data_IF_293909691518
#
_entry.id   IF_293909691518
#
_cell.length_a   1.000
_cell.length_b   1.000
_cell.length_c   1.000
_cell.angle_alpha   90.00
_cell.angle_beta   90.00
_cell.angle_gamma   90.00
#
_symmetry.space_group_name_H-M   'P 1'
#
loop_
_entity.id
_entity.type
_entity.pdbx_description
1 polymer ?
#
# COMPACT_ATOMS: atom_id res chain seq x y z
N UNK A 1 -37.37 -9.96 -84.31
CA UNK A 1 -39.02 -10.48 -83.70
C UNK A 1 -39.20 -11.57 -83.58
N UNK A 2 -39.02 -12.19 -82.52
CA UNK A 2 -38.34 -12.24 -81.16
C UNK A 2 -37.33 -13.44 -80.33
N UNK A 3 -36.83 -13.15 -79.75
CA UNK A 3 -36.08 -14.09 -78.63
C UNK A 3 -37.05 -14.65 -77.74
N UNK A 4 -36.08 -15.90 -77.07
CA UNK A 4 -35.40 -16.43 -75.81
C UNK A 4 -36.60 -17.12 -75.13
N UNK A 5 -36.94 -18.11 -74.69
CA UNK A 5 -36.42 -18.99 -73.72
C UNK A 5 -37.08 -18.85 -72.32
N UNK A 6 -37.38 -19.87 -71.63
CA UNK A 6 -37.62 -20.54 -70.61
C UNK A 6 -38.04 -19.67 -69.08
N UNK A 7 -38.81 -20.51 -68.67
CA UNK A 7 -39.13 -19.80 -67.15
C UNK A 7 -40.74 -20.97 -67.10
N UNK A 8 -40.04 -21.90 -65.63
CA UNK A 8 -41.46 -23.44 -65.17
C UNK A 8 -42.47 -22.34 -64.38
N UNK A 9 -43.18 -23.50 -63.74
CA UNK A 9 -44.26 -22.76 -62.53
C UNK A 9 -43.30 -22.66 -61.22
N UNK A 10 -43.53 -21.69 -60.87
CA UNK A 10 -43.92 -21.64 -59.11
C UNK A 10 -44.37 -21.73 -58.42
N UNK A 11 -43.90 -23.05 -57.55
CA UNK A 11 -44.52 -23.88 -56.50
C UNK A 11 -45.09 -22.26 -55.58
N UNK A 12 -46.63 -22.44 -55.08
CA UNK A 12 -46.95 -22.14 -53.55
C UNK A 12 -46.29 -22.55 -52.81
N UNK A 13 -45.53 -21.72 -52.08
CA UNK A 13 -45.12 -22.24 -50.44
C UNK A 13 -46.84 -21.92 -49.21
N UNK A 14 -46.94 -22.69 -48.69
CA UNK A 14 -47.64 -22.67 -47.74
C UNK A 14 -46.85 -21.84 -46.05
N UNK A 15 -47.36 -21.19 -45.97
CA UNK A 15 -47.31 -20.57 -44.61
C UNK A 15 -46.43 -21.39 -43.68
N UNK A 16 -45.43 -21.92 -43.10
CA UNK A 16 -44.93 -22.21 -41.94
C UNK A 16 -44.88 -21.97 -40.81
N UNK A 17 -45.53 -22.73 -39.51
CA UNK A 17 -46.43 -22.78 -38.45
C UNK A 17 -45.51 -22.33 -37.17
N UNK A 18 -45.21 -21.28 -36.23
CA UNK A 18 -44.14 -20.97 -35.67
C UNK A 18 -44.17 -22.33 -35.22
N UNK A 19 -42.64 -23.03 -35.13
CA UNK A 19 -42.53 -23.80 -33.84
C UNK A 19 -43.06 -23.32 -32.00
N UNK A 20 -43.76 -24.72 -31.38
CA UNK A 20 -44.08 -24.52 -30.14
C UNK A 20 -42.76 -24.27 -28.84
N UNK A 21 -42.62 -23.68 -28.48
CA UNK A 21 -41.40 -24.07 -27.25
C UNK A 21 -41.29 -25.03 -26.54
N UNK A 22 -40.22 -25.71 -26.23
CA UNK A 22 -39.64 -26.86 -25.28
C UNK A 22 -40.72 -26.86 -24.10
N UNK A 23 -40.72 -28.18 -23.67
CA UNK A 23 -41.44 -28.26 -22.24
C UNK A 23 -40.44 -28.51 -21.20
N UNK A 24 -40.78 -27.57 -20.03
CA UNK A 24 -39.93 -27.58 -18.76
C UNK A 24 -39.47 -28.80 -18.49
N UNK A 25 -38.03 -28.50 -18.05
CA UNK A 25 -37.36 -29.83 -17.44
C UNK A 25 -38.25 -30.29 -16.24
N UNK A 26 -38.06 -31.42 -15.88
CA UNK A 26 -38.76 -32.05 -14.42
C UNK A 26 -38.41 -31.22 -13.74
N UNK A 27 -39.63 -31.52 -12.72
CA UNK A 27 -39.21 -31.09 -11.15
C UNK A 27 -38.64 -32.30 -10.62
N UNK A 28 -36.89 -31.89 -10.24
CA UNK A 28 -36.58 -32.45 -8.84
C UNK A 28 -37.32 -32.62 -7.35
N UNK A 29 -36.94 -34.12 -6.98
CA UNK A 29 -37.25 -34.32 -5.78
C UNK A 29 -36.71 -33.69 -4.54
N UNK A 30 -37.43 -32.87 -4.12
CA UNK A 30 -37.14 -32.21 -2.79
C UNK A 30 -36.75 -33.14 -2.39
N UNK A 31 -35.53 -33.50 -1.81
CA UNK A 31 -34.97 -34.90 -0.32
C UNK A 31 -34.37 -33.50 0.33
N UNK A 32 -35.01 -33.67 1.44
CA UNK A 32 -35.05 -33.21 2.57
C UNK A 32 -33.42 -33.33 3.08
N UNK A 33 -32.60 -31.89 3.42
CA UNK A 33 -31.56 -32.29 4.09
C UNK A 33 -32.17 -31.44 5.84
N UNK A 34 -32.02 -32.43 6.30
CA UNK A 34 -32.51 -32.25 7.65
C UNK A 34 -31.05 -31.60 8.74
N UNK A 35 -31.01 -30.21 9.28
CA UNK A 35 -30.23 -29.83 10.21
C UNK A 35 -28.78 -30.28 10.86
N UNK A 36 -28.00 -29.67 10.60
CA UNK A 36 -26.75 -29.68 11.80
C UNK A 36 -26.06 -28.46 11.16
N UNK A 37 -26.43 -27.64 12.25
CA UNK A 37 -25.72 -26.51 12.58
C UNK A 37 -24.07 -26.84 13.53
N UNK A 38 -22.56 -26.45 12.89
CA UNK A 38 -21.84 -27.01 13.79
C UNK A 38 -22.06 -25.87 14.67
N UNK A 39 -21.53 -26.04 15.90
CA UNK A 39 -21.47 -25.04 17.15
C UNK A 39 -20.02 -24.45 17.10
N UNK A 40 -20.23 -23.17 16.90
CA UNK A 40 -19.04 -21.84 17.22
C UNK A 40 -18.70 -22.52 18.69
N UNK A 41 -17.13 -22.42 19.12
CA UNK A 41 -16.71 -22.76 20.18
C UNK A 41 -16.15 -21.25 20.94
N UNK A 42 -17.18 -21.35 21.90
CA UNK A 42 -17.29 -19.85 22.70
C UNK A 42 -15.42 -19.78 23.34
N UNK A 43 -14.81 -18.80 22.81
CA UNK A 43 -13.14 -18.30 23.39
C UNK A 43 -13.98 -17.60 24.71
N UNK A 44 -13.34 -17.85 25.97
CA UNK A 44 -13.52 -17.37 26.86
C UNK A 44 -13.04 -16.28 27.07
N UNK A 45 -13.23 -14.74 27.54
CA UNK A 45 -12.84 -13.84 28.08
C UNK A 45 -11.07 -13.97 28.67
N UNK A 46 -10.41 -12.89 28.80
CA UNK A 46 -9.00 -13.09 28.79
C UNK A 46 -9.11 -11.82 30.10
N UNK A 47 -8.58 -12.08 31.69
CA UNK A 47 -8.41 -10.81 32.63
C UNK A 47 -7.99 -9.92 32.21
N UNK A 48 -8.12 -8.05 32.68
CA UNK A 48 -7.19 -7.77 32.60
C UNK A 48 -5.84 -7.85 33.87
N UNK A 49 -4.67 -7.59 33.19
CA UNK A 49 -3.17 -7.91 33.88
C UNK A 49 -3.37 -6.44 34.86
N UNK A 50 -3.47 -5.91 35.98
CA UNK A 50 -3.23 -5.15 37.31
C UNK A 50 -1.49 -4.98 37.20
N UNK A 51 -1.61 -3.60 37.17
CA UNK A 51 0.25 -3.01 37.02
C UNK A 51 0.26 -3.53 38.59
N UNK A 52 1.33 -3.88 38.77
CA UNK A 52 1.79 -3.26 40.28
C UNK A 52 3.35 -2.86 40.67
N UNK A 53 3.03 -1.49 40.86
CA UNK A 53 4.05 -0.65 41.56
C UNK A 53 4.93 -1.04 42.57
N UNK A 54 6.31 -1.59 42.82
CA UNK A 54 6.73 -1.79 43.82
C UNK A 54 8.06 -1.59 44.19
N UNK A 55 8.67 0.21 44.70
CA UNK A 55 10.36 0.46 44.53
C UNK A 55 10.75 -0.52 46.14
N UNK A 56 12.03 -0.37 46.27
CA UNK A 56 13.22 -0.61 47.16
C UNK A 56 14.61 -0.91 46.45
N UNK A 57 15.54 -0.63 46.79
CA UNK A 57 16.22 -0.07 47.12
C UNK A 57 17.26 -0.35 47.81
N UNK A 58 18.71 -0.64 47.37
CA UNK A 58 20.20 -0.72 48.46
C UNK A 58 21.21 -0.40 46.95
N UNK A 59 22.31 0.47 47.34
CA UNK A 59 22.81 0.92 48.37
C UNK A 59 24.30 0.07 47.91
N UNK A 60 25.33 0.44 47.55
CA UNK A 60 26.46 0.22 47.81
C UNK A 60 27.51 1.60 47.32
N UNK A 61 28.42 1.98 48.05
CA UNK A 61 29.61 2.71 47.84
C UNK A 61 30.73 1.57 46.98
N UNK A 62 32.09 2.44 46.59
CA UNK A 62 32.97 1.87 46.62
C UNK A 62 33.98 2.06 45.19
N UNK A 63 34.70 3.10 44.62
CA UNK A 63 35.86 4.04 45.24
C UNK A 63 37.00 3.35 44.35
N UNK A 64 38.19 3.88 44.23
CA UNK A 64 39.46 3.91 43.24
C UNK A 64 39.30 4.73 42.09
N UNK A 65 40.05 5.87 41.79
CA UNK A 65 41.56 6.59 41.77
C UNK A 65 42.35 6.15 40.31
N UNK A 66 42.74 7.27 40.76
CA UNK A 66 44.29 7.85 39.20
C UNK A 66 43.94 8.56 38.42
N UNK A 67 45.30 9.62 37.76
CA UNK A 67 45.81 9.86 37.86
C UNK A 67 46.31 11.63 37.31
N UNK A 68 46.60 12.38 37.54
CA UNK A 68 48.12 13.20 37.90
C UNK A 68 48.72 13.42 36.14
N UNK A 69 48.83 15.22 35.87
CA UNK A 69 49.94 15.49 35.76
C UNK A 69 50.20 16.51 34.15
N UNK A 70 49.91 17.84 34.44
CA UNK A 70 51.01 18.77 33.95
C UNK A 70 51.09 18.94 32.64
N UNK A 71 50.78 20.35 31.39
CA UNK A 71 52.44 20.87 30.85
C UNK A 71 51.40 21.98 30.32
N UNK A 72 50.98 23.32 30.94
CA UNK A 72 52.49 24.73 30.48
C UNK A 72 52.45 24.72 29.09
N UNK A 73 51.84 25.77 28.40
CA UNK A 73 52.97 26.75 27.88
C UNK A 73 52.10 28.24 27.26
N UNK A 74 52.77 29.08 27.12
CA UNK A 74 52.82 30.93 27.53
C UNK A 74 53.15 30.84 25.49
N UNK A 75 52.33 32.26 25.43
CA UNK A 75 52.75 33.24 24.50
C UNK A 75 51.99 34.48 24.79
N UNK A 76 53.30 35.63 24.93
CA UNK A 76 53.27 37.01 25.26
C UNK A 76 52.62 37.46 23.76
N UNK A 77 51.58 39.05 24.10
CA UNK A 77 52.13 39.78 23.68
C UNK A 77 51.09 41.07 23.43
N UNK A 78 51.10 42.24 24.15
CA UNK A 78 51.64 43.64 23.39
C UNK A 78 51.75 44.60 24.41
N UNK A 79 52.17 45.68 23.92
CA UNK A 79 53.08 46.29 24.89
C UNK A 79 52.19 47.61 24.39
N UNK A 80 51.99 48.87 25.29
CA UNK A 80 52.17 50.15 24.86
C UNK A 80 51.90 51.04 26.24
N UNK A 81 53.40 51.67 26.68
CA UNK A 81 52.89 52.86 27.79
C UNK A 81 53.04 54.18 27.55
N UNK A 82 52.07 54.61 28.51
CA UNK A 82 52.62 56.18 28.15
C UNK A 82 52.85 56.53 30.03
N UNK A 83 53.51 57.45 29.98
CA UNK A 83 54.14 58.03 31.79
C UNK A 83 53.93 59.73 31.68
N UNK A 84 53.74 60.07 32.71
CA UNK A 84 53.83 61.45 33.28
C UNK A 84 53.30 61.22 35.03
N UNK A 85 54.41 61.17 35.93
CA UNK A 85 54.87 62.17 36.96
C UNK A 85 53.95 63.35 37.09
N UNK A 86 54.05 63.67 38.14
CA UNK A 86 54.71 63.23 39.73
C UNK A 86 53.87 64.49 40.80
N UNK A 87 54.04 63.67 42.39
CA UNK A 87 54.32 64.05 43.28
C UNK A 87 53.54 64.69 44.44
N UNK A 88 54.08 63.32 45.44
CA UNK A 88 53.37 63.90 47.07
C UNK A 88 51.93 63.58 47.37
N UNK A 89 51.94 63.34 48.73
CA UNK A 89 51.68 63.27 49.86
C UNK A 89 51.36 61.87 50.68
N UNK A 90 51.71 61.43 51.76
CA UNK A 90 51.84 60.62 52.82
C UNK A 90 50.18 60.83 53.41
N UNK A 91 49.41 60.02 53.41
CA UNK A 91 48.22 59.86 54.21
C UNK A 91 47.83 57.91 54.29
N UNK A 92 47.20 57.83 55.69
CA UNK A 92 47.29 56.69 56.18
C UNK A 92 46.06 55.81 55.43
N UNK A 93 46.12 54.85 55.73
CA UNK A 93 45.33 53.31 55.64
C UNK A 93 43.74 53.12 55.64
N UNK A 94 43.26 53.64 54.71
CA UNK A 94 41.39 53.03 54.80
C UNK A 94 40.90 52.29 53.26
N UNK A 95 40.84 51.01 53.94
CA UNK A 95 40.46 50.10 52.83
C UNK A 95 39.40 50.55 52.13
N UNK A 96 39.31 50.73 50.49
CA UNK A 96 38.79 51.19 49.85
C UNK A 96 38.00 49.86 49.03
N UNK A 97 36.35 49.54 49.78
CA UNK A 97 36.09 48.46 49.46
C UNK A 97 35.63 48.31 48.07
N UNK A 98 36.25 47.20 47.66
CA UNK A 98 35.79 46.39 46.47
C UNK A 98 34.12 46.37 46.49
N UNK A 99 33.67 47.10 45.95
CA UNK A 99 32.01 47.57 44.90
C UNK A 99 31.93 46.01 44.04
N UNK A 100 31.69 44.77 45.07
CA UNK A 100 31.01 43.95 44.69
C UNK A 100 30.00 44.19 43.50
N UNK A 101 30.26 43.95 42.36
CA UNK A 101 29.36 43.92 41.12
C UNK A 101 27.89 43.14 41.38
N UNK A 102 27.01 44.41 41.81
CA UNK A 102 25.55 44.54 42.28
C UNK A 102 24.78 43.20 40.61
N UNK A 103 24.56 42.53 41.21
CA UNK A 103 23.94 41.78 40.18
C UNK A 103 22.42 42.06 39.57
N UNK A 104 22.64 42.72 38.70
CA UNK A 104 21.59 43.96 38.16
C UNK A 104 20.08 42.52 37.26
N UNK A 105 18.89 43.24 37.94
CA UNK A 105 17.75 42.50 38.03
C UNK A 105 17.67 42.25 36.12
N UNK A 106 18.34 42.80 35.88
CA UNK A 106 18.45 42.80 33.85
C UNK A 106 19.15 41.57 33.44
N UNK A 107 20.50 41.15 34.46
CA UNK A 107 20.87 39.61 33.71
C UNK A 107 20.10 38.50 34.13
N UNK A 108 19.45 38.62 35.34
CA UNK A 108 18.72 37.49 35.78
C UNK A 108 17.63 37.29 34.40
N UNK A 109 16.85 38.19 34.38
CA UNK A 109 15.50 38.07 32.81
C UNK A 109 16.35 37.75 31.95
N UNK A 110 17.20 38.10 31.45
CA UNK A 110 18.06 37.46 30.72
C UNK A 110 18.28 35.94 30.46
N UNK A 111 19.08 35.87 31.49
CA UNK A 111 18.95 33.79 31.45
C UNK A 111 18.04 33.70 31.87
N UNK A 112 16.99 34.51 32.29
CA UNK A 112 15.51 33.66 31.95
C UNK A 112 14.59 33.41 30.52
N UNK A 113 15.09 34.41 29.96
CA UNK A 113 14.55 34.46 28.44
C UNK A 113 15.66 33.34 27.59
N UNK A 114 16.68 33.21 27.88
CA UNK A 114 17.74 32.25 27.28
C UNK A 114 17.41 30.93 27.70
N UNK A 115 16.89 30.46 29.04
CA UNK A 115 16.24 29.18 29.43
C UNK A 115 15.42 28.81 28.89
N UNK A 116 14.07 29.39 28.74
CA UNK A 116 12.77 29.19 28.25
C UNK A 116 12.86 28.80 26.55
N UNK A 117 13.83 30.07 25.60
CA UNK A 117 14.00 29.90 24.49
C UNK A 117 15.05 28.69 24.45
N UNK A 118 15.89 27.87 24.87
CA UNK A 118 16.85 26.90 25.02
C UNK A 118 15.52 25.63 25.08
N UNK A 119 14.76 26.05 26.08
CA UNK A 119 13.75 24.52 26.08
C UNK A 119 12.87 24.77 25.10
N UNK A 120 11.90 25.73 24.32
CA UNK A 120 11.29 25.44 23.64
C UNK A 120 11.88 25.39 21.93
N UNK A 121 13.60 25.91 21.76
CA UNK A 121 14.10 24.77 20.82
C UNK A 121 14.31 23.61 20.62
N UNK A 122 14.75 22.98 22.27
CA UNK A 122 14.89 21.66 22.31
C UNK A 122 13.74 21.05 21.84
N UNK A 123 12.40 21.21 22.91
CA UNK A 123 11.41 20.75 22.36
C UNK A 123 10.80 20.40 20.95
N UNK A 124 11.05 21.71 19.84
CA UNK A 124 10.73 22.35 19.12
C UNK A 124 11.80 21.13 18.12
N UNK A 125 12.94 20.86 18.36
CA UNK A 125 13.93 19.55 17.86
C UNK A 125 12.99 18.53 18.10
N UNK A 126 12.94 17.95 19.01
CA UNK A 126 12.22 16.97 19.62
C UNK A 126 11.18 16.37 18.92
N UNK A 127 10.08 18.08 18.67
CA UNK A 127 8.99 17.36 17.92
C UNK A 127 9.33 17.08 16.35
N UNK A 128 10.38 17.42 15.60
CA UNK A 128 10.83 17.70 14.50
C UNK A 128 11.73 16.38 14.22
N UNK A 129 12.44 16.12 15.28
CA UNK A 129 13.04 14.75 15.15
C UNK A 129 11.92 13.40 14.67
N UNK A 130 10.82 13.68 16.04
CA UNK A 130 9.53 12.80 16.17
C UNK A 130 8.80 12.60 15.02
N UNK A 131 8.77 14.09 14.16
CA UNK A 131 7.89 13.66 12.86
C UNK A 131 8.86 12.76 11.71
N UNK A 132 10.52 13.17 11.71
CA UNK A 132 10.98 12.61 10.56
C UNK A 132 10.76 10.95 11.46
N UNK A 133 10.98 10.70 12.73
CA UNK A 133 11.00 9.42 13.10
C UNK A 133 9.89 8.63 12.07
N UNK A 134 8.68 9.42 12.41
CA UNK A 134 7.55 9.06 12.12
C UNK A 134 7.35 8.50 10.73
N UNK A 135 8.13 9.70 9.67
CA UNK A 135 8.32 9.61 8.54
C UNK A 135 9.40 8.83 7.73
N UNK A 136 10.24 8.53 8.22
CA UNK A 136 11.44 7.78 7.73
C UNK A 136 11.19 6.36 8.03
N UNK A 137 10.75 5.95 9.83
CA UNK A 137 10.80 4.47 10.15
C UNK A 137 9.52 3.50 10.15
N UNK A 138 9.02 3.95 9.68
CA UNK A 138 7.67 3.41 9.10
C UNK A 138 7.05 3.47 8.04
N UNK A 139 7.60 3.88 7.32
CA UNK A 139 7.46 3.92 5.91
C UNK A 139 8.73 2.65 4.41
N UNK A 140 9.49 3.05 5.45
CA UNK A 140 10.91 1.61 5.33
C UNK A 140 10.02 0.61 5.74
N UNK A 141 9.34 0.08 6.30
CA UNK A 141 8.74 -1.32 7.19
C UNK A 141 7.56 -1.86 5.86
N UNK A 142 6.64 -1.08 5.48
CA UNK A 142 6.22 -1.73 4.59
C UNK A 142 6.42 -2.08 3.37
N UNK A 143 7.08 -1.01 3.10
CA UNK A 143 8.30 -1.20 1.57
C UNK A 143 9.65 -2.44 1.58
N UNK A 144 9.78 -2.63 2.88
CA UNK A 144 10.25 -3.72 3.37
C UNK A 144 10.10 -5.46 3.21
N UNK A 145 8.89 -5.14 3.31
CA UNK A 145 7.94 -6.40 3.14
C UNK A 145 7.83 -6.74 2.17
N UNK A 146 7.09 -5.39 1.21
CA UNK A 146 7.14 -5.60 -0.52
C UNK A 146 8.45 -6.27 -0.78
N UNK A 147 9.52 -4.92 -0.34
CA UNK A 147 10.97 -5.76 -1.28
C UNK A 147 10.96 -6.83 -0.81
N UNK A 148 10.63 -7.28 0.44
CA UNK A 148 10.88 -9.54 0.50
C UNK A 148 10.42 -10.02 -0.02
N UNK A 149 9.20 -9.70 0.00
CA UNK A 149 7.91 -10.90 -0.89
C UNK A 149 8.61 -10.43 -2.30
N UNK A 150 9.04 -9.67 -2.53
CA UNK A 150 9.20 -9.22 -4.49
C UNK A 150 10.51 -9.93 -4.14
N UNK A 151 12.20 -10.27 -3.93
CA UNK A 151 12.89 -10.66 -3.60
C UNK A 151 12.60 -12.31 -3.81
N UNK A 152 12.11 -13.03 -2.89
CA UNK A 152 11.14 -14.10 -2.54
C UNK A 152 10.65 -14.69 -3.63
N UNK A 153 9.93 -14.07 -4.18
CA UNK A 153 8.93 -14.73 -5.55
C UNK A 153 10.04 -14.14 -7.01
N UNK A 154 11.14 -13.55 -6.96
CA UNK A 154 11.99 -13.65 -7.87
C UNK A 154 13.03 -14.54 -7.86
N UNK A 155 13.33 -15.33 -6.82
CA UNK A 155 14.10 -15.93 -6.00
C UNK A 155 13.48 -17.61 -6.50
N UNK A 156 12.02 -17.46 -6.07
CA UNK A 156 11.50 -18.81 -6.26
C UNK A 156 11.38 -19.40 -8.12
N UNK A 157 10.36 -18.01 -8.98
CA UNK A 157 10.89 -17.78 -10.33
C UNK A 157 12.07 -18.19 -11.08
N UNK A 158 12.89 -18.11 -10.54
CA UNK A 158 14.85 -18.29 -10.99
C UNK A 158 14.90 -19.97 -10.59
N UNK A 159 14.89 -20.52 -9.46
CA UNK A 159 14.92 -21.55 -9.00
C UNK A 159 13.77 -22.76 -9.74
N UNK A 160 14.10 -23.91 -9.23
CA UNK A 160 13.33 -25.08 -9.50
C UNK A 160 12.35 -25.39 -8.96
N UNK A 161 11.92 -24.69 -7.70
CA UNK A 161 10.98 -25.02 -6.62
C UNK A 161 9.68 -25.70 -7.03
N UNK A 162 9.28 -26.31 -6.97
CA UNK A 162 8.19 -27.25 -7.33
C UNK A 162 6.79 -26.84 -6.67
N UNK A 163 7.24 -25.57 -5.26
CA UNK A 163 5.82 -25.50 -4.72
C UNK A 163 5.40 -23.82 -5.11
N UNK A 164 6.11 -23.09 -6.02
CA UNK A 164 5.60 -22.46 -7.17
C UNK A 164 4.36 -22.53 -7.68
N UNK A 165 2.80 -22.22 -7.46
CA UNK A 165 1.95 -22.59 -8.80
C UNK A 165 2.41 -21.26 -9.85
N UNK A 166 2.84 -22.19 -11.34
CA UNK A 166 2.61 -21.91 -12.38
C UNK A 166 1.50 -22.11 -12.85
N UNK A 167 0.91 -20.26 -13.12
CA UNK A 167 -0.06 -20.84 -13.24
C UNK A 167 -0.36 -21.35 -15.05
N UNK A 168 -1.46 -22.45 -14.30
CA UNK A 168 -0.94 -23.18 -15.70
C UNK A 168 -2.51 -22.47 -16.88
N UNK A 169 -1.98 -22.96 -18.06
CA UNK A 169 -2.89 -22.30 -19.50
C UNK A 169 -4.24 -22.98 -18.82
N UNK A 170 -4.85 -23.20 -17.95
CA UNK A 170 -5.79 -23.51 -17.35
C UNK A 170 -6.58 -23.82 -15.92
N UNK A 171 -7.11 -22.83 -14.95
CA UNK A 171 -7.84 -23.75 -14.06
C UNK A 171 -7.14 -23.07 -12.53
N UNK A 172 -8.61 -22.68 -11.67
CA UNK A 172 -8.53 -21.88 -10.82
C UNK A 172 -7.70 -22.80 -9.98
N UNK A 173 -7.52 -22.30 -8.48
CA UNK A 173 -6.87 -23.02 -7.11
C UNK A 173 -5.71 -23.58 -7.18
N UNK A 174 -4.64 -23.31 -7.33
CA UNK A 174 -2.97 -23.90 -6.74
C UNK A 174 -2.22 -22.76 -5.67
N UNK A 175 -2.60 -21.19 -5.77
CA UNK A 175 -1.78 -20.54 -5.41
C UNK A 175 -2.10 -20.69 -3.70
N UNK A 176 -1.35 -20.90 -2.99
CA UNK A 176 -1.80 -21.09 -1.07
C UNK A 176 -2.23 -19.79 -0.42
N UNK A 177 -2.66 -19.09 0.00
CA UNK A 177 -3.20 -18.26 0.57
C UNK A 177 -2.15 -17.29 1.65
N UNK A 178 -1.74 -16.05 1.48
CA UNK A 178 -0.75 -15.47 1.74
C UNK A 178 0.46 -15.62 0.82
N UNK A 179 0.66 -16.47 -0.28
CA UNK A 179 1.47 -16.35 -1.36
C UNK A 179 1.72 -15.58 -2.60
N UNK A 180 2.53 -14.92 -3.08
CA UNK A 180 2.77 -13.79 -3.99
C UNK A 180 3.18 -14.69 -5.40
N UNK A 181 1.72 -13.95 -6.35
CA UNK A 181 2.13 -15.25 -7.49
C UNK A 181 2.58 -14.52 -8.41
N UNK A 182 1.92 -12.62 -8.69
CA UNK A 182 1.98 -11.56 -9.47
C UNK A 182 3.22 -10.78 -9.42
N UNK A 183 3.38 -9.97 -10.13
CA UNK A 183 3.23 -8.62 -9.80
C UNK A 183 2.43 -7.35 -10.49
N UNK A 184 1.41 -6.61 -9.95
CA UNK A 184 1.00 -5.21 -10.70
C UNK A 184 1.91 -3.62 -10.76
N UNK A 185 1.77 -3.66 -11.84
CA UNK A 185 2.06 -2.54 -12.26
C UNK A 185 1.57 -1.48 -13.09
N UNK A 186 1.93 0.29 -12.42
CA UNK A 186 0.89 1.07 -13.14
C UNK A 186 1.32 2.26 -13.32
N UNK A 187 1.73 2.09 -14.70
CA UNK A 187 2.82 3.06 -14.96
C UNK A 187 1.93 4.71 -14.72
N UNK A 188 1.05 4.90 -14.49
CA UNK A 188 0.61 5.98 -14.06
C UNK A 188 0.99 6.48 -12.27
N UNK A 189 1.20 5.59 -11.96
CA UNK A 189 1.57 5.63 -10.38
C UNK A 189 3.30 6.20 -10.35
N UNK A 190 3.96 6.58 -11.46
CA UNK A 190 5.32 5.98 -11.78
C UNK A 190 5.62 4.48 -12.29
N UNK A 191 7.13 4.66 -13.08
CA UNK A 191 7.63 3.85 -13.73
C UNK A 191 8.17 2.49 -13.44
N UNK A 192 8.73 3.10 -11.92
CA UNK A 192 8.81 2.14 -10.42
C UNK A 192 7.67 1.59 -9.98
N UNK A 193 6.50 1.76 -9.98
CA UNK A 193 5.39 1.57 -9.22
C UNK A 193 5.36 -0.17 -9.80
N UNK A 194 5.34 -0.56 -8.95
CA UNK A 194 5.17 -2.48 -8.58
C UNK A 194 5.02 -3.04 -7.44
N UNK A 195 3.81 -3.51 -6.99
CA UNK A 195 3.41 -4.37 -5.64
C UNK A 195 3.53 -5.70 -6.19
N UNK A 196 3.85 -7.08 -5.23
CA UNK A 196 3.59 -8.21 -5.05
C UNK A 196 1.71 -8.56 -4.93
N UNK A 197 1.28 -8.97 -5.63
CA UNK A 197 0.04 -9.27 -5.55
C UNK A 197 -0.25 -11.05 -4.97
N UNK A 198 -0.32 -11.23 -3.89
CA UNK A 198 -0.79 -12.15 -2.62
C UNK A 198 -2.12 -12.58 -3.19
N UNK A 199 -2.22 -13.78 -3.08
CA UNK A 199 -3.32 -15.11 -2.98
C UNK A 199 -4.23 -14.48 -1.70
N UNK A 200 -5.36 -14.11 -1.77
CA UNK A 200 -6.37 -14.02 -0.17
C UNK A 200 -6.29 -12.62 0.11
N UNK A 201 -7.24 -12.30 0.75
CA UNK A 201 -8.19 -10.68 1.02
C UNK A 201 -8.68 -10.92 2.59
N UNK A 202 -7.67 -11.59 3.44
CA UNK A 202 -8.10 -11.33 4.67
C UNK A 202 -6.88 -10.31 5.39
N UNK A 203 -7.01 -9.66 6.29
CA UNK A 203 -6.56 -8.82 6.90
C UNK A 203 -5.00 -8.71 6.82
N UNK A 204 -4.72 -9.96 7.15
CA UNK A 204 -2.80 -10.47 7.05
C UNK A 204 -2.72 -10.35 5.91
N UNK A 205 -3.03 -10.28 4.91
CA UNK A 205 -2.59 -10.28 3.11
C UNK A 205 -1.99 -9.23 3.02
N UNK A 206 -3.60 -8.35 3.37
CA UNK A 206 -3.60 -7.02 2.05
C UNK A 206 -2.97 -5.72 3.42
N UNK A 207 -2.46 -6.44 4.52
CA UNK A 207 -1.48 -5.42 5.50
C UNK A 207 0.02 -5.33 4.43
N UNK A 208 0.27 -6.35 3.78
CA UNK A 208 1.25 -6.55 2.55
C UNK A 208 1.63 -5.99 1.80
N UNK A 209 0.19 -6.45 0.89
CA UNK A 209 -0.22 -5.97 -0.69
C UNK A 209 -1.37 -6.27 -1.05
N UNK A 210 -1.27 -5.79 -2.55
CA UNK A 210 -2.80 -6.26 -2.73
C UNK A 210 -2.86 -7.59 -2.16
N UNK A 211 -4.09 -8.26 -2.60
CA UNK A 211 -4.85 -9.25 -2.20
C UNK A 211 -5.69 -9.49 -3.25
N UNK A 212 -5.31 -11.03 -3.71
CA UNK A 212 -6.50 -11.81 -4.96
C UNK A 212 -7.86 -12.16 -4.52
N UNK A 213 -9.41 -11.74 -4.45
CA UNK A 213 -10.22 -12.55 -4.46
C UNK A 213 -10.28 -14.27 -5.24
N UNK A 214 -9.87 -14.87 -4.08
CA UNK A 214 -9.88 -16.42 -4.49
C UNK A 214 -10.92 -17.20 -5.46
N UNK A 215 -11.98 -16.64 -5.01
CA UNK A 215 -13.30 -17.04 -6.13
C UNK A 215 -13.36 -16.94 -7.38
N UNK A 216 -12.29 -15.81 -7.85
CA UNK A 216 -12.67 -14.23 -9.17
C UNK A 216 -11.39 -14.99 -9.97
N UNK A 217 -11.74 -14.74 -11.37
CA UNK A 217 -10.79 -14.97 -12.45
C UNK A 217 -8.85 -14.77 -12.57
N UNK A 218 -8.17 -15.96 -13.02
CA UNK A 218 -7.01 -15.45 -12.74
C UNK A 218 -6.57 -14.69 -14.12
N UNK A 219 -5.23 -13.89 -13.67
CA UNK A 219 -4.64 -12.89 -14.51
C UNK A 219 -4.92 -13.73 -16.32
N UNK A 220 -5.79 -12.78 -17.03
CA UNK A 220 -5.71 -13.08 -18.23
C UNK A 220 -7.06 -13.85 -18.50
N UNK A 221 -7.64 -14.80 -17.56
CA UNK A 221 -8.84 -15.66 -17.74
C UNK A 221 -10.27 -14.68 -18.32
N UNK A 222 -10.75 -15.38 -18.83
CA UNK A 222 -12.28 -14.63 -18.49
C UNK A 222 -13.02 -15.29 -17.70
N UNK A 223 -13.82 -13.92 -17.59
CA UNK A 223 -14.20 -13.81 -15.77
C UNK A 223 -13.65 -12.43 -15.48
N UNK A 224 -13.10 -12.09 -14.20
CA UNK A 224 -12.92 -10.63 -13.93
C UNK A 224 -11.68 -11.66 -12.38
N UNK A 225 -10.84 -11.07 -12.74
CA UNK A 225 -9.48 -10.92 -12.17
C UNK A 225 -9.83 -9.81 -10.88
N UNK A 226 -9.96 -9.92 -9.33
CA UNK A 226 -9.86 -9.06 -8.92
C UNK A 226 -9.02 -9.02 -7.91
N UNK A 227 -8.67 -7.53 -6.95
CA UNK A 227 -7.78 -7.29 -6.48
C UNK A 227 -8.50 -6.51 -5.24
N UNK A 228 -8.18 -6.74 -3.79
CA UNK A 228 -8.18 -5.63 -2.69
C UNK A 228 -7.14 -5.02 -2.24
N UNK A 229 -7.30 -3.65 -1.95
CA UNK A 229 -6.00 -3.28 -1.70
C UNK A 229 -6.46 -2.17 -0.66
N UNK A 230 -5.49 -1.83 0.36
CA UNK A 230 -5.42 -0.41 1.35
C UNK A 230 -5.52 0.83 0.36
N UNK A 231 -6.24 1.70 0.79
CA UNK A 231 -6.03 3.09 0.24
C UNK A 231 -5.07 4.20 1.07
N UNK A 232 -5.53 3.80 2.20
CA UNK A 232 -4.45 4.67 3.06
C UNK A 232 -3.81 4.14 4.34
N UNK A 233 -2.76 4.39 4.33
CA UNK A 233 -1.33 3.44 5.03
C UNK A 233 -0.16 3.83 4.34
N UNK A 234 0.67 3.37 4.96
CA UNK A 234 2.61 3.13 4.53
C UNK A 234 2.07 2.01 4.36
N UNK A 235 3.16 2.83 2.51
CA UNK A 235 2.74 1.42 1.40
C UNK A 235 1.39 1.18 0.94
N UNK A 236 0.25 1.42 0.73
CA UNK A 236 -0.76 1.25 0.73
C UNK A 236 -1.29 1.08 -0.61
N UNK A 237 -1.24 0.23 -1.82
CA UNK A 237 -1.02 -0.22 -2.83
C UNK A 237 -2.07 1.01 -3.62
N UNK A 238 -2.86 1.18 -3.45
CA UNK A 238 -4.19 1.92 -3.82
C UNK A 238 -4.67 3.28 -3.64
N UNK A 239 -3.48 3.83 -3.10
CA UNK A 239 -3.87 5.39 -2.46
C UNK A 239 -4.57 6.25 -3.75
N UNK A 240 -3.59 6.23 -4.89
CA UNK A 240 -3.71 6.67 -6.01
C UNK A 240 -5.03 6.27 -7.26
N UNK A 241 -5.68 4.99 -6.88
CA UNK A 241 -6.92 4.77 -7.81
C UNK A 241 -7.54 5.67 -8.54
N UNK A 242 -7.99 6.79 -7.67
CA UNK A 242 -8.87 8.07 -7.67
C UNK A 242 -8.03 8.56 -9.04
N UNK A 243 -6.88 8.34 -9.34
CA UNK A 243 -6.12 9.36 -10.56
C UNK A 243 -5.66 8.66 -11.86
N UNK A 244 -6.48 7.15 -11.99
CA UNK A 244 -6.80 6.94 -13.02
C UNK A 244 -7.64 7.28 -14.24
N UNK A 245 -7.20 7.12 -15.04
CA UNK A 245 -8.16 7.42 -16.15
C UNK A 245 -8.53 6.68 -17.26
N UNK A 246 -9.42 6.44 -17.98
CA UNK A 246 -9.66 5.60 -19.22
C UNK A 246 -8.66 5.12 -20.17
N UNK A 247 -8.17 4.18 -20.44
CA UNK A 247 -7.27 3.65 -21.12
C UNK A 247 -5.77 3.55 -20.57
N UNK A 248 -5.73 4.22 -19.27
CA UNK A 248 -4.72 3.46 -18.42
C UNK A 248 -4.22 2.22 -18.64
N UNK A 249 -2.93 1.91 -18.86
CA UNK A 249 -2.86 0.42 -18.64
C UNK A 249 -2.46 0.08 -17.32
N UNK A 250 -2.74 -1.73 -16.79
CA UNK A 250 -2.71 -1.86 -15.65
C UNK A 250 -1.92 -3.01 -16.18
N UNK A 251 -0.83 -3.09 -16.10
CA UNK A 251 0.18 -4.79 -16.19
C UNK A 251 0.23 -5.39 -15.06
N UNK A 252 0.26 -6.84 -15.51
CA UNK A 252 -0.13 -8.22 -14.61
C UNK A 252 1.18 -8.70 -15.05
N UNK A 253 2.30 -8.98 -14.00
CA UNK A 253 3.00 -9.70 -14.20
C UNK A 253 3.26 -11.53 -13.63
N UNK A 254 3.19 -12.05 -14.40
CA UNK A 254 3.42 -13.43 -13.92
C UNK A 254 4.66 -13.97 -14.01
N UNK A 255 4.74 -15.69 -13.85
CA UNK A 255 5.83 -15.97 -14.01
C UNK A 255 6.59 -16.20 -15.60
N UNK A 256 5.41 -16.39 -16.20
CA UNK A 256 5.57 -16.61 -17.50
C UNK A 256 5.13 -15.86 -18.99
N UNK A 257 4.52 -14.99 -18.12
CA UNK A 257 3.21 -13.70 -19.30
C UNK A 257 3.39 -12.20 -18.59
N UNK A 258 3.14 -11.64 -19.37
CA UNK A 258 2.61 -9.84 -19.34
C UNK A 258 1.19 -9.81 -19.45
N UNK A 259 0.15 -9.15 -19.02
CA UNK A 259 -1.29 -9.24 -19.27
C UNK A 259 -1.49 -7.44 -19.23
N UNK A 260 -2.05 -7.22 -20.16
CA UNK A 260 -2.16 -5.95 -20.22
C UNK A 260 -3.37 -6.03 -20.67
N UNK A 261 -4.23 -5.23 -18.98
CA UNK A 261 -5.38 -4.55 -19.09
C UNK A 261 -5.92 -2.68 -18.79
N UNK A 262 -6.41 -2.52 -19.87
CA UNK A 262 -7.08 -0.60 -19.82
C UNK A 262 -8.18 -0.65 -19.13
N UNK A 263 -7.76 0.55 -18.28
CA UNK A 263 -9.13 0.92 -17.87
C UNK A 263 -10.25 1.50 -18.90
N UNK A 264 -11.30 0.93 -18.21
CA UNK A 264 -12.36 1.26 -18.99
C UNK A 264 -12.99 2.69 -19.23
N UNK A 265 -13.77 3.04 -20.25
CA UNK A 265 -14.43 4.15 -20.51
C UNK A 265 -15.65 4.36 -20.32
N UNK A 266 -16.41 5.78 -20.18
CA UNK A 266 -17.99 5.51 -20.08
C UNK A 266 -18.43 4.88 -21.53
N UNK A 267 -17.78 4.15 -22.46
CA UNK A 267 -18.15 3.81 -23.89
C UNK A 267 -18.34 2.31 -23.51
N UNK A 268 -17.88 1.53 -22.34
CA UNK A 268 -17.99 -0.08 -22.47
C UNK A 268 -19.19 -0.70 -23.42
N UNK A 269 -18.67 -1.59 -24.07
CA UNK A 269 -19.89 -1.95 -24.55
C UNK A 269 -20.83 -2.81 -23.76
N UNK A 270 -20.41 -3.41 -22.50
CA UNK A 270 -21.16 -4.25 -21.84
C UNK A 270 -21.70 -3.09 -20.54
N UNK A 271 -21.78 -2.42 -20.72
CA UNK A 271 -21.82 -1.23 -19.61
C UNK A 271 -21.43 -1.35 -18.54
N UNK A 272 -19.73 -1.54 -17.90
CA UNK A 272 -19.23 -1.48 -17.32
C UNK A 272 -18.10 -0.51 -17.04
N UNK A 273 -18.72 0.14 -16.18
CA UNK A 273 -17.79 1.79 -15.67
C UNK A 273 -16.16 1.42 -15.44
N UNK A 274 -15.81 2.53 -15.88
CA UNK A 274 -13.88 2.47 -15.52
C UNK A 274 -13.91 2.69 -14.08
N UNK A 275 -14.62 3.28 -13.60
CA UNK A 275 -14.39 3.87 -11.98
C UNK A 275 -15.95 4.29 -11.36
N UNK A 276 -16.23 3.57 -10.62
CA UNK A 276 -17.41 4.04 -9.74
C UNK A 276 -16.93 3.58 -8.03
N UNK A 277 -17.95 4.81 -7.08
CA UNK A 277 -18.05 4.76 -5.94
C UNK A 277 -19.12 3.75 -5.14
N UNK A 278 -18.78 2.16 -4.65
CA UNK A 278 -20.31 1.69 -4.24
C UNK A 278 -20.01 1.31 -2.52
N UNK A 279 -21.14 0.50 -1.74
CA UNK A 279 -21.16 0.58 -0.67
C UNK A 279 -20.69 -0.86 -0.50
N UNK A 280 -20.22 -0.73 0.54
CA UNK A 280 -19.03 -2.53 1.06
C UNK A 280 -19.43 -3.44 0.83
N UNK A 281 -21.27 -3.55 0.79
CA UNK A 281 -22.05 -4.84 0.58
C UNK A 281 -22.14 -5.20 -0.78
N UNK A 282 -21.71 -4.12 -2.06
CA UNK A 282 -21.79 -4.73 -3.31
C UNK A 282 -20.94 -5.24 -4.14
N UNK A 283 -20.94 -6.83 -3.70
CA UNK A 283 -20.01 -8.26 -3.95
C UNK A 283 -20.36 -8.04 -5.58
N UNK A 284 -21.41 -7.16 -6.53
CA UNK A 284 -21.68 -7.57 -7.64
C UNK A 284 -20.70 -6.74 -8.68
N UNK A 285 -19.87 -6.02 -8.02
CA UNK A 285 -18.51 -5.38 -8.41
C UNK A 285 -17.26 -6.35 -9.19
N UNK A 286 -17.29 -7.38 -8.18
CA UNK A 286 -15.97 -8.32 -8.58
C UNK A 286 -16.82 -9.79 -9.28
N UNK A 287 -18.09 -9.95 -9.99
CA UNK A 287 -18.66 -10.80 -10.08
C UNK A 287 -18.16 -10.94 -11.80
N UNK A 288 -18.10 -12.19 -12.73
CA UNK A 288 -17.73 -12.60 -13.74
C UNK A 288 -17.70 -11.88 -14.81
N UNK A 289 -18.89 -11.34 -14.68
CA UNK A 289 -19.38 -9.51 -15.52
C UNK A 289 -19.72 -8.68 -14.62
N UNK A 290 -18.26 -7.53 -14.34
CA UNK A 290 -18.88 -6.72 -13.29
C UNK A 290 -19.87 -5.98 -13.88
N UNK A 291 -20.80 -5.87 -12.33
CA UNK A 291 -22.25 -5.29 -12.17
C UNK A 291 -23.05 -6.00 -12.34
N UNK A 292 -22.58 -7.21 -12.76
CA UNK A 292 -23.61 -8.52 -13.48
C UNK A 292 -24.01 -9.60 -12.34
N UNK A 293 -24.95 -10.25 -12.76
CA UNK A 293 -25.49 -11.08 -11.83
C UNK A 293 -23.90 -11.81 -11.53
N UNK A 294 -24.13 -12.43 -9.95
CA UNK A 294 -22.85 -13.00 -8.99
C UNK A 294 -22.71 -14.91 -10.10
N UNK A 295 -23.58 -15.14 -10.32
CA UNK A 295 -23.51 -16.74 -11.41
C UNK A 295 -23.67 -16.23 -12.78
N UNK A 296 -23.75 -15.39 -13.26
CA UNK A 296 -23.74 -14.80 -14.47
C UNK A 296 -22.32 -14.99 -15.21
N UNK A 297 -22.58 -15.46 -17.19
CA UNK A 297 -21.01 -15.72 -17.36
C UNK A 297 -20.48 -14.68 -17.24
N UNK A 298 -19.39 -14.68 -17.99
CA UNK A 298 -18.39 -14.17 -18.55
C UNK A 298 -18.59 -13.34 -19.69
N UNK A 299 -18.93 -11.92 -19.61
CA UNK A 299 -19.01 -11.15 -21.04
C UNK A 299 -17.67 -10.72 -21.36
N UNK A 300 -16.42 -11.00 -20.80
CA UNK A 300 -15.03 -10.39 -21.39
C UNK A 300 -14.12 -11.32 -20.18
N UNK A 301 -12.66 -10.88 -20.34
CA UNK A 301 -11.86 -10.53 -19.39
C UNK A 301 -11.47 -9.18 -18.83
N UNK A 302 -12.04 -9.52 -17.34
CA UNK A 302 -11.57 -8.02 -16.83
C UNK A 302 -11.14 -7.92 -15.48
N UNK A 303 -10.42 -6.85 -15.10
CA UNK A 303 -9.73 -6.48 -14.00
C UNK A 303 -10.42 -5.45 -13.06
N UNK A 304 -10.87 -5.87 -11.48
CA UNK A 304 -11.21 -5.17 -10.76
C UNK A 304 -10.20 -4.92 -9.39
N UNK A 305 -9.87 -3.13 -9.29
CA UNK A 305 -9.40 -2.88 -8.29
C UNK A 305 -10.29 -2.42 -7.26
N UNK A 306 -10.56 -2.99 -5.95
CA UNK A 306 -11.00 -2.50 -5.11
C UNK A 306 -10.33 -1.81 -3.44
N UNK A 307 -10.98 -0.51 -3.47
CA UNK A 307 -10.18 -0.39 -2.18
C UNK A 307 -11.17 0.79 -1.26
N UNK A 308 -10.62 1.10 -0.18
CA UNK A 308 -11.89 1.84 0.88
C UNK A 308 -12.24 3.19 0.42
N UNK A 309 -12.93 4.09 0.47
CA UNK A 309 -13.42 5.65 0.06
C UNK A 309 -14.53 6.36 1.18
N UNK A 310 -14.35 7.30 1.49
CA UNK A 310 -12.93 8.48 0.70
C UNK A 310 -11.93 7.94 1.47
N UNK A 311 -10.65 8.68 0.93
CA UNK A 311 -9.51 8.70 1.75
C UNK A 311 -9.73 8.66 3.21
N UNK A 312 -8.86 7.91 4.22
CA UNK A 312 -9.17 8.01 5.37
C UNK A 312 -10.21 7.22 6.00
N UNK A 313 -10.98 6.81 5.43
CA UNK A 313 -12.36 6.68 5.69
C UNK A 313 -12.94 4.98 5.01
N UNK A 314 -13.70 3.92 5.59
CA UNK A 314 -14.09 2.34 4.48
C UNK A 314 -15.33 2.61 4.87
N UNK A 315 -16.01 3.53 4.09
CA UNK A 315 -18.03 3.60 4.55
C UNK A 315 -18.48 3.26 3.28
N UNK A 316 -17.24 3.35 1.84
CA UNK A 316 -18.02 3.25 0.94
C UNK A 316 -16.47 2.44 0.18
N UNK A 317 -16.52 1.80 -1.08
CA UNK A 317 -15.51 1.18 -1.80
C UNK A 317 -15.69 2.06 -3.06
N UNK A 318 -13.92 2.29 -3.57
CA UNK A 318 -13.58 3.04 -4.68
C UNK A 318 -13.44 1.31 -5.69
N UNK A 319 -14.18 1.67 -6.92
CA UNK A 319 -13.99 0.58 -7.75
C UNK A 319 -13.60 0.90 -9.16
N UNK A 320 -12.49 0.10 -9.69
CA UNK A 320 -11.71 0.55 -10.92
C UNK A 320 -11.86 -0.57 -11.49
N UNK A 321 -12.65 -0.66 -13.24
CA UNK A 321 -12.49 -1.48 -14.31
C UNK A 321 -11.77 -1.47 -14.79
N UNK A 322 -11.33 -2.46 -15.48
CA UNK A 322 -10.74 -2.55 -16.79
C UNK A 322 -10.02 -3.70 -17.32
N UNK A 323 -10.17 -3.41 -18.80
CA UNK A 323 -10.30 -4.93 -19.98
C UNK A 323 -9.40 -5.38 -20.13
N UNK A 324 -8.64 -6.63 -20.21
CA UNK A 324 -7.97 -7.25 -20.87
C UNK A 324 -7.46 -7.24 -22.57
N UNK A 325 -6.53 -5.94 -22.83
CA UNK A 325 -6.12 -5.52 -24.06
C UNK A 325 -4.81 -6.83 -24.71
N UNK A 326 -5.44 -7.39 -25.55
CA UNK A 326 -4.96 -8.55 -26.34
C UNK A 326 -4.79 -9.71 -25.97
N UNK A 327 -3.67 -10.16 -26.22
CA UNK A 327 -3.87 -11.76 -25.48
C UNK A 327 -2.30 -11.67 -25.04
N UNK A 328 -1.94 -12.71 -24.21
CA UNK A 328 -0.65 -12.78 -22.94
C UNK A 328 0.28 -12.69 -24.14
N UNK A 329 1.90 -12.05 -23.04
CA UNK A 329 2.67 -11.64 -24.11
C UNK A 329 3.39 -12.27 -23.25
N UNK A 330 4.22 -13.43 -23.74
CA UNK A 330 4.93 -14.36 -23.04
C UNK A 330 5.95 -13.79 -23.10
N UNK A 331 6.84 -13.88 -21.90
CA UNK A 331 8.16 -13.17 -21.06
C UNK A 331 8.88 -13.31 -21.79
N UNK A 332 9.47 -14.37 -22.28
CA UNK A 332 10.22 -14.69 -23.85
C UNK A 332 10.23 -13.71 -25.18
N UNK A 333 9.05 -13.25 -25.28
CA UNK A 333 8.88 -12.12 -26.38
C UNK A 333 9.14 -10.83 -25.98
N UNK A 334 8.86 -10.49 -24.96
CA UNK A 334 8.77 -9.05 -23.88
C UNK A 334 10.03 -9.13 -22.15
N UNK A 335 11.16 -9.52 -22.43
CA UNK A 335 12.05 -9.55 -21.60
C UNK A 335 12.46 -8.60 -20.03
N UNK A 336 12.01 -7.53 -21.14
CA UNK A 336 11.74 -6.46 -20.33
C UNK A 336 10.70 -5.73 -20.58
N UNK A 337 9.52 -6.33 -20.55
CA UNK A 337 8.05 -6.06 -20.28
C UNK A 337 7.22 -5.02 -21.66
N UNK A 338 6.01 -5.42 -21.78
CA UNK A 338 4.74 -4.96 -22.91
C UNK A 338 5.64 -3.37 -22.99
N UNK A 339 5.08 -2.76 -24.20
CA UNK A 339 5.31 -1.42 -24.35
C UNK A 339 4.43 -0.56 -23.74
N UNK A 340 3.54 -1.03 -23.31
CA UNK A 340 2.37 -0.26 -22.15
C UNK A 340 3.16 0.27 -20.60
N UNK A 341 4.52 -0.30 -20.09
CA UNK A 341 4.72 -0.32 -18.94
C UNK A 341 5.29 1.54 -19.38
N UNK A 342 5.12 1.76 -21.24
CA UNK A 342 6.11 3.16 -21.00
C UNK A 342 5.16 4.50 -21.59
N UNK A 343 3.69 4.31 -20.91
CA UNK A 343 2.47 4.86 -21.71
C UNK A 343 2.21 5.88 -20.18
N UNK A 344 3.03 5.95 -19.05
CA UNK A 344 2.41 6.69 -17.75
C UNK A 344 2.72 7.88 -17.80
#
# INVERSE_FOLDING_TARGET
MDDAQTGGPRGRHAPEEPAAPPPPPPADDATVWTDRVPAVPSVPPVPPTASASSAEGDGTEDDASADRVTEDRVTEDDVAADRATADHAVQEDEPRAVRRPERTTGDLVRTGIRGVGQLLVTAGLVVLLFVVYEVWVTDLTSDRKQDALSSELREDWQGDDPTVPTLPSGGLSEVPLGEGFAFIRIPRFGADYVKVVLEGTDEDELVEGPGHYVDSAMPGEQGNFALAGHRVGKGSPFLDLDQLQAGDPIVIETQTDWYVYRVLGADDPNGVPGQQIVLPTDVSVIAPTPNGPLDGPASGAYLTLTTCHPKFSARERLIVHAVLDGAAIPKAEAPDGPPALSEG
#
